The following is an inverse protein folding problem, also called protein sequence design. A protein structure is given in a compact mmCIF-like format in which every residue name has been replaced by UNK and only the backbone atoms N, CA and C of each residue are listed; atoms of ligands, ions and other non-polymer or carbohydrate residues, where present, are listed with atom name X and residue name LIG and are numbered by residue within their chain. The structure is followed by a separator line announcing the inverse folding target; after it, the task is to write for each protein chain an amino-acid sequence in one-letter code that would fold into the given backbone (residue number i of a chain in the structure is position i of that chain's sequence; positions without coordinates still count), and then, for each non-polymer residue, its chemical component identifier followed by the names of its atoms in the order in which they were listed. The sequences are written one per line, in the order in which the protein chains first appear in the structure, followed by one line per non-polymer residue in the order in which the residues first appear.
data_IF_833145613608
#
_entry.id   IF_833145613608
#
_cell.length_a   1.000
_cell.length_b   1.000
_cell.length_c   1.000
_cell.angle_alpha   90.00
_cell.angle_beta   90.00
_cell.angle_gamma   90.00
#
_symmetry.space_group_name_H-M   'P 1'
#
loop_
_entity.id
_entity.type
_entity.pdbx_description
1 polymer ?
#
# COMPACT_ATOMS: atom_id res chain seq x y z
N UNK A 1 -12.46 44.89 24.40
CA UNK A 1 -12.43 43.66 24.49
C UNK A 1 -11.98 43.10 25.84
N UNK A 2 -13.00 42.80 27.18
CA UNK A 2 -12.97 42.67 28.37
C UNK A 2 -12.09 41.05 28.30
N UNK A 3 -10.96 40.76 28.74
CA UNK A 3 -10.20 39.94 28.83
C UNK A 3 -10.62 38.86 29.82
N UNK A 4 -11.58 38.30 29.72
CA UNK A 4 -11.95 37.11 30.79
C UNK A 4 -10.98 36.02 31.48
N UNK A 5 -11.06 36.09 32.32
CA UNK A 5 -9.74 35.11 33.40
C UNK A 5 -10.07 33.88 32.74
N UNK A 6 -8.46 33.39 32.27
CA UNK A 6 -8.64 32.19 31.73
C UNK A 6 -8.67 30.83 32.21
N UNK A 7 -10.33 30.77 32.90
CA UNK A 7 -10.12 29.40 33.49
C UNK A 7 -10.29 28.18 32.73
N UNK A 8 -9.85 27.37 33.56
CA UNK A 8 -10.26 25.86 33.23
C UNK A 8 -11.21 25.50 32.74
N UNK A 9 -12.82 25.95 33.36
CA UNK A 9 -13.92 25.42 32.88
C UNK A 9 -14.29 25.82 31.38
N UNK A 10 -13.87 27.12 30.90
CA UNK A 10 -14.55 27.89 29.74
C UNK A 10 -13.47 27.20 29.06
N UNK A 11 -11.66 26.49 29.06
CA UNK A 11 -11.34 25.95 28.16
C UNK A 11 -12.03 24.76 27.81
N UNK A 12 -12.52 24.04 28.99
CA UNK A 12 -13.47 22.18 28.85
C UNK A 12 -14.65 22.97 27.87
N UNK A 13 -15.30 23.73 28.66
CA UNK A 13 -16.25 23.89 27.49
C UNK A 13 -16.18 24.21 26.05
N UNK A 14 -15.10 25.09 25.62
CA UNK A 14 -14.83 25.45 24.29
C UNK A 14 -14.14 23.79 23.92
N UNK A 15 -13.17 23.66 24.31
CA UNK A 15 -13.08 22.14 23.32
C UNK A 15 -14.23 21.17 23.57
N UNK A 16 -15.31 20.90 24.41
CA UNK A 16 -16.15 20.16 24.13
C UNK A 16 -17.38 20.99 22.65
N UNK A 17 -17.71 21.95 22.98
CA UNK A 17 -17.93 22.47 21.64
C UNK A 17 -17.70 22.28 20.22
N UNK A 18 -16.06 22.22 20.18
CA UNK A 18 -15.24 22.20 19.40
C UNK A 18 -15.15 20.82 18.69
N UNK A 19 -15.10 20.36 19.77
CA UNK A 19 -15.16 18.72 19.25
C UNK A 19 -16.07 18.19 18.25
N UNK A 20 -17.19 18.09 18.48
CA UNK A 20 -18.34 17.89 17.32
C UNK A 20 -18.55 18.51 16.08
N UNK A 21 -17.78 19.81 15.87
CA UNK A 21 -17.55 20.58 13.96
C UNK A 21 -16.43 19.60 13.82
N UNK A 22 -15.24 19.40 14.86
CA UNK A 22 -14.20 19.02 14.39
C UNK A 22 -13.93 17.47 14.05
N UNK A 23 -14.87 16.61 14.23
CA UNK A 23 -14.89 15.29 14.36
C UNK A 23 -15.70 15.28 12.96
N UNK A 24 -16.76 16.14 12.72
CA UNK A 24 -17.43 15.92 11.56
C UNK A 24 -17.02 16.20 10.39
N UNK A 25 -16.14 17.52 10.39
CA UNK A 25 -14.84 18.42 9.35
C UNK A 25 -14.20 17.37 8.98
N UNK A 26 -13.50 16.25 10.11
CA UNK A 26 -12.75 15.51 9.39
C UNK A 26 -13.42 14.45 8.69
N UNK A 27 -14.48 13.71 9.37
CA UNK A 27 -15.39 12.47 8.71
C UNK A 27 -15.73 13.31 7.26
N UNK A 28 -16.23 13.82 6.93
CA UNK A 28 -17.07 14.80 5.91
C UNK A 28 -15.35 15.33 4.44
N UNK A 29 -14.43 15.75 5.42
CA UNK A 29 -13.05 15.78 4.44
C UNK A 29 -12.55 14.21 4.15
N UNK A 30 -12.81 13.39 4.73
CA UNK A 30 -12.21 12.43 4.38
C UNK A 30 -13.17 11.63 3.07
N UNK A 31 -14.51 11.53 3.73
CA UNK A 31 -15.16 10.93 2.35
C UNK A 31 -15.06 11.80 1.33
N UNK A 32 -14.96 13.06 1.36
CA UNK A 32 -14.24 13.85 -0.02
C UNK A 32 -13.70 13.81 -0.83
N UNK A 33 -11.96 13.06 -0.09
CA UNK A 33 -11.00 12.72 -0.61
C UNK A 33 -10.98 11.35 -1.09
N UNK A 34 -11.84 10.74 -0.40
CA UNK A 34 -11.93 8.67 -0.03
C UNK A 34 -12.92 8.30 -1.56
N UNK A 35 -13.68 8.86 -1.31
CA UNK A 35 -14.96 8.70 -2.22
C UNK A 35 -15.11 9.53 -3.42
N UNK A 36 -15.61 10.56 -3.30
CA UNK A 36 -15.39 11.59 -4.17
C UNK A 36 -14.19 11.85 -5.38
N UNK A 37 -13.05 12.14 -4.60
CA UNK A 37 -11.77 12.51 -5.16
C UNK A 37 -11.43 10.93 -6.35
N UNK A 38 -11.18 9.87 -5.38
CA UNK A 38 -10.74 8.25 -6.21
C UNK A 38 -11.82 7.97 -7.30
N UNK A 39 -12.97 8.61 -6.90
CA UNK A 39 -14.13 7.95 -7.55
C UNK A 39 -13.77 8.69 -9.37
N UNK A 40 -13.44 10.26 -9.19
CA UNK A 40 -13.41 10.61 -10.13
C UNK A 40 -12.24 9.93 -11.13
N UNK A 41 -11.10 9.97 -10.27
CA UNK A 41 -9.60 9.36 -11.06
C UNK A 41 -9.77 8.10 -11.40
N UNK A 42 -10.91 7.45 -10.50
CA UNK A 42 -11.11 5.89 -10.96
C UNK A 42 -12.08 6.29 -12.71
N UNK A 43 -12.67 6.56 -13.12
CA UNK A 43 -13.60 7.05 -13.83
C UNK A 43 -12.77 7.47 -15.03
N UNK A 44 -11.70 8.71 -14.99
CA UNK A 44 -10.60 9.48 -15.59
C UNK A 44 -9.65 8.18 -16.25
N UNK A 45 -9.68 7.22 -15.49
CA UNK A 45 -8.88 6.13 -15.62
C UNK A 45 -9.44 5.08 -16.44
N UNK A 46 -11.03 5.14 -16.74
CA UNK A 46 -11.61 3.73 -17.06
C UNK A 46 -11.15 2.83 -16.42
N UNK A 47 -10.87 2.40 -15.00
CA UNK A 47 -10.19 1.36 -14.10
C UNK A 47 -11.62 1.21 -13.31
N UNK A 48 -12.30 0.10 -13.71
CA UNK A 48 -13.56 -0.48 -13.11
C UNK A 48 -13.58 -1.32 -11.33
N UNK A 49 -12.57 -0.93 -10.89
CA UNK A 49 -11.89 -1.73 -9.81
C UNK A 49 -12.33 -0.25 -8.54
N UNK A 50 -13.53 -0.47 -7.75
CA UNK A 50 -14.18 0.73 -7.06
C UNK A 50 -14.21 0.26 -5.54
N UNK A 51 -12.86 -0.75 -5.04
CA UNK A 51 -12.55 -1.06 -3.84
C UNK A 51 -11.38 -0.21 -3.28
N UNK A 52 -12.15 1.22 -2.87
CA UNK A 52 -10.62 2.27 -2.37
C UNK A 52 -11.19 1.33 -0.95
N UNK A 53 -11.46 1.24 -0.15
CA UNK A 53 -11.99 1.31 1.18
C UNK A 53 -12.26 0.14 1.76
N UNK A 54 -12.43 -0.40 2.59
CA UNK A 54 -12.85 -1.33 3.53
C UNK A 54 -13.52 -1.10 5.12
N UNK A 55 -14.33 -2.07 5.91
CA UNK A 55 -14.60 -1.34 7.04
C UNK A 55 -13.95 -0.88 8.00
N UNK A 56 -13.67 0.28 7.68
CA UNK A 56 -11.99 1.31 8.92
C UNK A 56 -13.10 1.37 10.22
N UNK A 57 -14.39 1.52 10.42
CA UNK A 57 -14.98 1.92 11.73
C UNK A 57 -15.30 0.88 12.52
N UNK A 58 -15.06 -0.31 12.02
CA UNK A 58 -15.60 -1.58 12.87
C UNK A 58 -13.78 -2.44 12.90
N UNK A 59 -12.83 -1.56 13.03
CA UNK A 59 -11.64 -1.92 12.98
C UNK A 59 -11.17 -1.66 14.48
N UNK A 60 -11.12 -2.63 15.28
CA UNK A 60 -10.72 -2.68 16.85
C UNK A 60 -8.97 -2.62 17.01
N UNK A 61 -8.24 -2.36 16.40
CA UNK A 61 -6.62 -2.47 16.26
C UNK A 61 -6.36 -1.00 15.46
N UNK A 62 -5.13 0.07 16.28
CA UNK A 62 -5.13 0.97 15.63
C UNK A 62 -4.57 0.75 13.81
N UNK A 63 -3.43 -0.84 14.31
CA UNK A 63 -2.67 -1.52 12.84
C UNK A 63 -3.68 -1.53 11.84
N UNK A 64 -5.31 -1.96 12.02
CA UNK A 64 -5.90 -2.54 11.27
C UNK A 64 -6.60 -1.25 10.40
N UNK A 65 -6.75 -0.56 11.15
CA UNK A 65 -7.67 0.73 11.13
C UNK A 65 -6.83 1.88 9.62
N UNK A 66 -5.65 1.97 9.88
CA UNK A 66 -4.65 2.63 8.97
C UNK A 66 -4.90 1.86 7.90
N UNK A 67 -4.71 0.48 7.70
CA UNK A 67 -4.79 -0.23 6.96
C UNK A 67 -5.96 -0.70 5.86
N UNK A 68 -7.28 -0.45 6.47
CA UNK A 68 -8.31 -0.03 6.02
C UNK A 68 -8.95 1.11 5.70
N UNK A 69 -8.71 1.73 6.46
CA UNK A 69 -8.88 3.90 5.78
C UNK A 69 -8.24 3.92 4.30
N UNK A 70 -7.24 3.50 3.66
CA UNK A 70 -6.62 3.63 3.07
C UNK A 70 -5.66 3.28 1.63
N UNK A 71 -6.41 2.00 1.95
CA UNK A 71 -6.33 0.91 0.91
C UNK A 71 -5.19 0.71 -0.39
N UNK A 72 -5.43 2.08 -0.96
CA UNK A 72 -4.97 2.72 -2.79
C UNK A 72 -2.94 3.16 -1.90
N UNK A 73 -3.09 3.85 -1.21
CA UNK A 73 -2.01 4.30 -0.32
C UNK A 73 -0.62 3.03 0.19
N UNK A 74 -1.73 2.42 1.16
CA UNK A 74 -0.92 1.15 2.05
C UNK A 74 -0.73 0.62 0.66
N UNK A 75 -1.58 0.16 0.08
CA UNK A 75 -0.56 -0.96 -1.34
C UNK A 75 0.06 -0.40 -2.37
N UNK A 76 0.14 0.61 -2.96
CA UNK A 76 1.08 1.50 -3.15
C UNK A 76 2.38 1.22 -2.56
N UNK A 77 2.18 1.60 -1.05
CA UNK A 77 3.80 2.25 -0.47
C UNK A 77 4.13 0.62 -0.29
N UNK A 78 3.56 -0.42 0.25
CA UNK A 78 3.81 -2.34 0.31
C UNK A 78 4.53 -2.46 -0.99
N UNK A 79 3.87 -2.12 -2.43
CA UNK A 79 4.47 -2.84 -3.28
C UNK A 79 5.50 -1.74 -3.86
N UNK A 80 5.88 -0.55 -3.53
CA UNK A 80 6.64 -0.14 -4.25
C UNK A 80 7.94 0.27 -3.56
N UNK A 81 7.70 0.59 -1.95
CA UNK A 81 8.34 1.04 -0.85
C UNK A 81 9.03 -0.19 -0.20
N UNK A 82 8.24 -1.31 0.62
CA UNK A 82 8.25 -2.45 1.09
C UNK A 82 9.02 -3.00 0.79
N UNK A 83 8.46 -3.12 -0.68
CA UNK A 83 8.96 -5.01 -1.31
C UNK A 83 10.00 -4.63 -1.90
N UNK A 84 10.49 -2.94 -2.37
CA UNK A 84 11.88 -3.12 -2.68
C UNK A 84 12.92 -3.13 -1.98
N UNK A 85 12.46 -1.93 -0.90
CA UNK A 85 13.41 -2.62 0.38
C UNK A 85 13.83 -3.96 1.44
N UNK A 86 12.72 -4.62 0.90
CA UNK A 86 13.13 -5.96 1.72
C UNK A 86 13.41 -6.92 0.59
N UNK A 87 13.94 -6.21 -1.25
CA UNK A 87 14.62 -7.28 -1.88
C UNK A 87 15.46 -6.59 -1.78
N UNK A 88 16.08 -5.50 -1.96
CA UNK A 88 17.46 -5.08 -1.47
C UNK A 88 17.95 -5.34 -0.25
N UNK A 89 17.26 -5.39 0.75
CA UNK A 89 18.08 -5.80 2.18
C UNK A 89 17.89 -7.00 2.10
N UNK A 90 17.47 -8.42 1.48
CA UNK A 90 17.79 -9.88 1.13
C UNK A 90 19.21 -9.91 0.28
N UNK A 91 18.91 -8.77 -1.19
CA UNK A 91 20.27 -8.72 -1.80
C UNK A 91 21.39 -8.49 -1.28
N UNK A 92 21.54 -7.16 -0.17
CA UNK A 92 22.45 -7.13 0.65
C UNK A 92 22.55 -7.93 1.53
N UNK A 93 22.03 -8.96 2.66
CA UNK A 93 22.47 -9.93 2.86
C UNK A 93 23.44 -10.74 2.34
N UNK A 94 22.26 -11.30 1.15
CA UNK A 94 22.91 -12.59 0.52
C UNK A 94 24.70 -12.15 0.14
N UNK A 95 24.91 -10.46 -0.36
CA UNK A 95 26.28 -10.33 -0.40
C UNK A 95 27.29 -9.98 0.19
N UNK A 96 26.74 -9.95 1.64
CA UNK A 96 27.84 -10.03 3.00
C UNK A 96 28.24 -11.38 3.22
N UNK A 97 26.74 -11.73 3.41
CA UNK A 97 26.91 -13.20 3.37
C UNK A 97 27.99 -13.98 2.64
N UNK A 98 28.07 -13.78 1.68
CA UNK A 98 29.22 -14.33 0.41
C UNK A 98 30.47 -13.66 0.44
N UNK A 99 30.48 -12.70 0.95
CA UNK A 99 31.67 -11.81 1.44
C UNK A 99 32.41 -12.74 2.99
N UNK A 100 31.77 -13.04 3.62
CA UNK A 100 32.10 -13.32 4.92
C UNK A 100 32.21 -14.77 4.78
N UNK A 101 31.78 -15.54 3.51
CA UNK A 101 32.03 -16.96 3.59
C UNK A 101 33.27 -17.06 2.56
N UNK A 102 33.80 -16.33 1.84
CA UNK A 102 34.72 -16.27 0.03
C UNK A 102 35.85 -15.51 0.35
N UNK A 103 35.59 -14.27 1.38
CA UNK A 103 36.55 -13.40 1.23
C UNK A 103 37.14 -13.07 -0.24
N UNK A 104 36.50 -12.74 -1.20
CA UNK A 104 36.73 -12.78 -2.63
C UNK A 104 35.47 -12.31 -3.29
N UNK A 105 36.05 -11.02 -3.92
CA UNK A 105 34.55 -10.23 -4.44
C UNK A 105 34.74 -10.97 -6.32
N UNK A 106 33.99 -12.09 -6.12
CA UNK A 106 33.89 -12.38 -7.45
C UNK A 106 32.37 -11.82 -8.43
N UNK A 107 32.79 -10.78 -9.02
CA UNK A 107 31.66 -10.16 -9.79
C UNK A 107 30.69 -10.81 -10.53
N UNK A 108 31.08 -12.33 -11.25
CA UNK A 108 30.71 -13.17 -11.77
C UNK A 108 29.44 -13.79 -11.26
N UNK A 109 29.20 -14.14 -9.99
CA UNK A 109 28.16 -14.40 -9.39
C UNK A 109 27.05 -13.70 -9.34
N UNK A 110 27.82 -12.30 -8.67
CA UNK A 110 26.15 -11.35 -9.03
C UNK A 110 25.16 -11.19 -10.02
N UNK A 111 25.90 -11.31 -11.16
CA UNK A 111 25.17 -11.02 -12.42
C UNK A 111 23.83 -12.40 -12.14
N UNK A 112 24.33 -13.60 -12.13
CA UNK A 112 23.73 -15.08 -12.35
C UNK A 112 23.00 -14.99 -10.70
N UNK A 113 23.03 -14.46 -9.94
CA UNK A 113 22.20 -14.27 -8.80
C UNK A 113 21.02 -13.35 -9.02
N UNK A 114 21.49 -12.06 -9.60
CA UNK A 114 20.78 -11.12 -10.13
C UNK A 114 19.61 -11.86 -11.61
N UNK A 115 19.97 -12.62 -11.93
CA UNK A 115 19.27 -13.37 -13.30
C UNK A 115 18.50 -14.47 -12.49
N UNK A 116 18.71 -14.46 -11.37
CA UNK A 116 18.13 -15.93 -11.09
C UNK A 116 17.08 -15.32 -9.71
N UNK A 117 16.77 -13.93 -9.42
CA UNK A 117 16.14 -13.35 -8.66
C UNK A 117 15.16 -12.52 -9.23
N UNK A 118 15.21 -12.72 -10.73
CA UNK A 118 14.35 -11.47 -11.69
C UNK A 118 13.50 -12.56 -12.66
N UNK A 119 14.04 -14.17 -12.57
CA UNK A 119 13.22 -15.03 -12.90
C UNK A 119 12.05 -15.21 -12.05
N UNK A 120 11.51 -14.95 -11.31
CA UNK A 120 9.90 -15.41 -10.38
C UNK A 120 8.87 -14.73 -11.44
N UNK A 121 9.47 -13.62 -12.31
CA UNK A 121 8.45 -13.04 -12.95
C UNK A 121 7.96 -13.48 -14.20
N UNK A 122 9.09 -14.18 -14.99
CA UNK A 122 9.32 -14.58 -16.24
C UNK A 122 8.36 -16.16 -15.93
N UNK A 123 8.51 -16.49 -15.12
CA UNK A 123 8.06 -18.57 -15.07
C UNK A 123 6.56 -17.83 -14.89
N UNK A 124 5.81 -16.77 -14.42
CA UNK A 124 4.29 -16.99 -14.62
C UNK A 124 4.08 -16.30 -15.91
N UNK A 125 4.68 -15.41 -16.49
CA UNK A 125 4.33 -14.98 -17.84
C UNK A 125 4.30 -16.25 -18.88
N UNK A 126 5.09 -17.21 -18.23
CA UNK A 126 5.13 -17.98 -19.85
C UNK A 126 4.08 -19.32 -19.11
N UNK A 127 4.01 -19.91 -18.18
CA UNK A 127 3.04 -20.44 -17.53
C UNK A 127 1.69 -20.22 -17.78
N UNK A 128 1.04 -18.38 -17.74
CA UNK A 128 -0.11 -17.58 -18.68
C UNK A 128 -0.23 -17.94 -20.02
N UNK A 129 1.19 -17.81 -21.08
CA UNK A 129 1.23 -18.04 -22.15
C UNK A 129 0.70 -19.56 -22.56
N UNK A 130 1.30 -20.34 -21.45
CA UNK A 130 0.87 -21.71 -21.66
C UNK A 130 -0.39 -22.41 -21.72
N UNK A 131 -1.63 -21.75 -20.59
CA UNK A 131 -3.01 -22.25 -20.44
C UNK A 131 -3.88 -21.36 -21.35
N UNK A 132 -3.55 -20.41 -21.82
CA UNK A 132 -4.15 -19.66 -23.01
C UNK A 132 -3.81 -20.28 -24.04
N UNK A 133 -3.19 -20.59 -24.76
CA UNK A 133 -2.92 -21.47 -26.28
C UNK A 133 -3.38 -23.15 -25.74
N UNK A 134 -3.52 -23.62 -24.91
CA UNK A 134 -4.30 -24.81 -24.68
C UNK A 134 -5.93 -24.85 -24.47
N UNK A 135 -6.53 -23.91 -24.49
CA UNK A 135 -7.86 -23.15 -24.50
C UNK A 135 -8.24 -22.72 -25.91
N UNK A 136 -7.71 -23.05 -27.30
CA UNK A 136 -7.88 -22.93 -28.22
C UNK A 136 -7.92 -23.95 -29.22
N UNK A 137 -8.01 -25.29 -28.91
CA UNK A 137 -8.28 -25.99 -29.63
C UNK A 137 -10.04 -25.99 -30.00
N UNK A 138 -10.22 -26.08 -30.95
CA UNK A 138 -11.84 -26.36 -31.45
C UNK A 138 -11.89 -27.83 -30.93
N UNK A 139 -12.79 -28.29 -30.10
CA UNK A 139 -13.39 -29.76 -30.37
C UNK A 139 -14.49 -30.03 -32.32
N UNK A 140 -13.39 -31.00 -32.70
CA UNK A 140 -14.56 -31.06 -34.05
C UNK A 140 -15.00 -32.35 -33.46
N UNK A 141 -16.29 -32.07 -34.14
CA UNK A 141 -17.26 -33.61 -33.74
C UNK A 141 -18.88 -32.75 -34.71
#
# INVERSE_FOLDING_TARGET
MHKQPFTIKILLLSIFDTVIPGISCLLVGFYFLQDCWQNIFAEILCFADRSFYKDWWNSTSFSTYFRSWNVIVHDWLYCYIYQDFLWCSLILFSMIREKALSGTPSYGYASLWAWRSFSPYTAKSTLLSSTVHSRRRPSGG
#
